data_IF_035626073783
#
_entry.id   IF_035626073783
#
_cell.length_a   1.000
_cell.length_b   1.000
_cell.length_c   1.000
_cell.angle_alpha   90.00
_cell.angle_beta   90.00
_cell.angle_gamma   90.00
#
_symmetry.space_group_name_H-M   'P 1'
#
loop_
_entity.id
_entity.type
_entity.pdbx_description
1 polymer ?
#
# COMPACT_ATOMS: atom_id res chain seq x y z
N UNK A 1 7.12 7.09 -7.61
CA UNK A 1 7.92 5.94 -9.01
C UNK A 1 9.34 5.16 -7.41
N UNK A 2 9.22 4.22 -7.46
CA UNK A 2 10.73 3.56 -6.53
C UNK A 2 11.84 3.90 -6.21
N UNK A 3 13.03 3.93 -6.37
CA UNK A 3 14.22 4.15 -6.12
C UNK A 3 14.93 3.34 -5.21
N UNK A 4 15.82 2.54 -5.90
CA UNK A 4 16.62 1.75 -4.62
C UNK A 4 17.71 1.68 -3.88
N UNK A 5 18.24 2.91 -4.39
CA UNK A 5 19.38 4.07 -3.51
C UNK A 5 18.38 4.75 -2.01
N UNK A 6 16.96 4.92 -2.17
CA UNK A 6 16.01 4.95 -1.17
C UNK A 6 15.12 4.17 -0.56
N UNK A 7 15.80 3.12 -0.74
CA UNK A 7 14.68 1.52 -0.18
C UNK A 7 13.77 1.87 1.11
N UNK A 8 14.84 2.71 1.97
CA UNK A 8 14.47 3.28 3.41
C UNK A 8 14.11 4.31 4.09
N UNK A 9 13.98 5.08 2.52
CA UNK A 9 12.86 6.37 2.82
C UNK A 9 11.51 6.11 3.48
N UNK A 10 11.28 4.66 3.03
CA UNK A 10 9.65 4.98 3.18
C UNK A 10 9.44 3.32 2.92
N UNK A 11 8.78 2.67 3.89
CA UNK A 11 8.16 1.13 3.36
C UNK A 11 7.51 1.49 1.96
N UNK A 12 7.73 0.29 0.65
CA UNK A 12 6.61 0.36 -0.46
C UNK A 12 5.60 0.00 0.03
N UNK A 13 4.50 0.59 -0.51
CA UNK A 13 3.45 0.80 -0.73
C UNK A 13 2.85 1.46 -1.83
N UNK A 14 1.09 1.27 -2.04
CA UNK A 14 0.45 1.82 -3.07
C UNK A 14 -0.62 2.97 -2.65
N UNK A 15 -0.59 4.00 -3.40
CA UNK A 15 -1.05 5.06 -2.95
C UNK A 15 -1.97 5.53 -4.38
N UNK A 16 -3.08 5.74 -4.13
CA UNK A 16 -3.82 6.07 -5.61
C UNK A 16 -5.39 6.58 -4.89
N UNK A 17 -6.28 6.96 -6.23
CA UNK A 17 -7.71 7.29 -6.09
C UNK A 17 -9.09 6.57 -7.01
N UNK A 18 -9.90 6.33 -5.91
CA UNK A 18 -10.97 5.79 -7.29
C UNK A 18 -11.80 7.37 -7.35
N UNK A 19 -12.36 6.92 -8.77
CA UNK A 19 -13.17 8.22 -9.33
C UNK A 19 -14.81 7.21 -8.60
N UNK A 20 -15.12 6.34 -8.74
CA UNK A 20 -16.17 5.43 -7.74
C UNK A 20 -15.42 4.66 -6.92
N UNK A 21 -15.40 4.95 -5.85
CA UNK A 21 -14.82 4.11 -4.69
C UNK A 21 -15.62 3.03 -4.23
N UNK A 22 -17.48 2.72 -4.19
CA UNK A 22 -18.03 1.89 -3.21
C UNK A 22 -17.88 0.46 -3.12
N UNK A 23 -18.19 0.13 -4.54
CA UNK A 23 -18.24 -1.48 -4.48
C UNK A 23 -16.65 -1.87 -5.35
N UNK A 24 -15.97 -1.26 -5.94
CA UNK A 24 -14.50 -1.69 -6.04
C UNK A 24 -13.86 -1.42 -4.77
N UNK A 25 -13.54 -0.91 -4.08
CA UNK A 25 -13.31 -0.55 -2.65
C UNK A 25 -13.46 -1.71 -2.08
N UNK A 26 -14.69 -2.03 -1.46
CA UNK A 26 -14.60 -3.58 -1.07
C UNK A 26 -14.37 -4.80 -1.24
N UNK A 27 -14.23 -4.54 -2.68
CA UNK A 27 -13.87 -5.69 -3.48
C UNK A 27 -11.96 -6.11 -3.29
N UNK A 28 -11.61 -4.86 -3.42
CA UNK A 28 -10.35 -5.01 -3.52
C UNK A 28 -10.04 -5.14 -1.90
N UNK A 29 -10.30 -4.40 -0.96
CA UNK A 29 -9.94 -4.80 0.16
C UNK A 29 -10.13 -6.36 0.56
N UNK A 30 -10.95 -7.11 0.02
CA UNK A 30 -10.95 -8.52 0.53
C UNK A 30 -9.56 -9.10 -0.09
N UNK A 31 -9.74 -8.83 -1.55
CA UNK A 31 -8.48 -9.30 -1.96
C UNK A 31 -7.06 -9.27 -1.84
N UNK A 32 -6.72 -7.43 -0.93
CA UNK A 32 -5.80 -7.29 -0.29
C UNK A 32 -5.60 -8.19 1.60
N UNK A 33 -6.59 -8.09 1.82
CA UNK A 33 -6.81 -9.08 3.38
C UNK A 33 -6.49 -10.29 2.92
N UNK A 34 -6.59 -11.19 1.77
CA UNK A 34 -6.59 -12.54 1.73
C UNK A 34 -5.17 -12.68 1.37
N UNK A 35 -4.41 -11.26 0.34
CA UNK A 35 -2.97 -11.81 0.35
C UNK A 35 -1.97 -12.73 1.45
N UNK A 36 -1.15 -13.21 1.08
CA UNK A 36 -0.28 -14.07 2.11
C UNK A 36 1.03 -14.22 1.68
N UNK A 37 1.46 -13.06 1.90
CA UNK A 37 3.12 -12.35 1.54
C UNK A 37 3.92 -12.42 3.19
N UNK A 38 4.94 -12.36 2.99
CA UNK A 38 5.96 -11.80 4.06
C UNK A 38 5.03 -11.05 5.02
N UNK A 39 4.48 -9.47 4.70
CA UNK A 39 4.00 -8.93 5.59
C UNK A 39 2.00 -9.61 5.41
N UNK A 40 1.70 -8.87 6.51
CA UNK A 40 0.11 -8.49 6.12
C UNK A 40 -0.06 -7.15 5.92
N UNK A 41 -0.70 -7.13 4.87
CA UNK A 41 -1.41 -5.87 3.66
C UNK A 41 -2.46 -5.39 4.37
N UNK A 42 -2.75 -4.37 4.58
CA UNK A 42 -4.03 -3.46 4.20
C UNK A 42 -4.40 -2.81 3.14
N UNK A 43 -5.63 -2.37 3.23
CA UNK A 43 -6.08 -0.74 2.78
C UNK A 43 -6.88 0.13 3.38
N UNK A 44 -6.73 1.03 3.01
CA UNK A 44 -7.05 2.19 3.83
C UNK A 44 -7.46 3.71 3.27
N UNK A 45 -8.58 4.75 3.73
CA UNK A 45 -8.51 5.87 2.89
C UNK A 45 -7.57 6.55 4.37
N UNK A 46 -6.60 7.16 3.69
CA UNK A 46 -5.39 8.09 4.76
C UNK A 46 -5.93 9.37 5.51
N UNK A 47 -6.12 9.36 6.88
CA UNK A 47 -6.73 10.07 7.32
C UNK A 47 -6.27 11.46 7.44
N UNK A 48 -4.57 11.48 6.54
CA UNK A 48 -4.02 13.44 6.65
C UNK A 48 -4.75 13.70 5.20
N UNK A 49 -5.19 13.02 4.01
CA UNK A 49 -5.36 13.83 2.96
C UNK A 49 -6.76 14.29 3.30
N UNK A 50 -7.10 15.34 2.48
CA UNK A 50 -8.29 16.01 2.03
C UNK A 50 -9.02 15.44 0.51
N UNK A 51 -8.11 14.85 -0.02
CA UNK A 51 -8.17 14.07 -1.06
C UNK A 51 -9.05 12.60 -1.51
N UNK A 52 -9.20 12.39 0.15
CA UNK A 52 -9.34 10.66 0.01
C UNK A 52 -8.62 9.38 -0.87
N UNK A 53 -7.52 9.91 -0.57
CA UNK A 53 -6.20 8.61 -1.02
C UNK A 53 -6.51 7.38 -0.29
N UNK A 54 -6.70 6.65 -1.40
CA UNK A 54 -6.31 4.81 -0.46
C UNK A 54 -5.30 4.85 -0.82
N UNK A 55 -4.55 4.01 0.31
CA UNK A 55 -3.46 3.64 0.60
C UNK A 55 -3.62 1.98 0.74
N UNK A 56 -2.22 1.07 0.29
CA UNK A 56 -2.37 -0.51 0.43
C UNK A 56 -1.22 -0.20 1.05
N UNK A 57 -0.73 -0.53 2.15
CA UNK A 57 0.86 -0.48 3.04
C UNK A 57 0.46 -2.06 3.90
N UNK A 58 1.67 -2.24 4.83
CA UNK A 58 2.05 -3.38 5.47
C UNK A 58 1.30 -2.55 6.81
N UNK A 59 0.85 -3.54 7.45
CA UNK A 59 -0.38 -3.56 8.66
C UNK A 59 0.20 -2.74 9.86
N UNK A 60 1.54 -3.07 9.91
CA UNK A 60 2.23 -2.52 10.62
C UNK A 60 2.93 -1.14 10.46
N UNK A 61 3.18 -0.93 9.06
CA UNK A 61 3.21 0.71 9.04
C UNK A 61 2.29 1.36 9.83
N UNK A 62 0.75 0.99 9.06
CA UNK A 62 -0.67 1.73 9.01
C UNK A 62 -0.57 1.76 10.52
N UNK A 63 -0.43 0.46 11.39
CA UNK A 63 -0.67 1.11 12.81
C UNK A 63 0.10 1.62 13.73
N UNK A 64 1.38 1.75 13.24
CA UNK A 64 2.57 2.67 13.46
C UNK A 64 2.32 4.44 13.05
N UNK A 65 1.53 4.66 11.86
CA UNK A 65 1.04 5.96 12.13
C UNK A 65 -0.06 6.47 12.81
N UNK A 66 -0.56 5.38 13.35
CA UNK A 66 -1.68 5.66 14.47
C UNK A 66 -0.94 6.19 15.71
N UNK A 67 0.13 6.01 16.13
CA UNK A 67 1.26 5.70 17.63
C UNK A 67 1.25 7.38 17.83
N UNK A 68 1.32 7.93 18.89
CA UNK A 68 1.26 9.30 19.36
C UNK A 68 2.56 9.97 18.75
N UNK A 69 3.42 8.79 19.33
CA UNK A 69 5.16 9.40 18.58
C UNK A 69 5.06 9.72 17.28
N UNK A 70 4.58 9.15 16.53
CA UNK A 70 4.19 9.24 14.85
C UNK A 70 3.49 10.44 14.81
N UNK A 71 2.30 10.88 15.50
CA UNK A 71 1.58 12.22 15.22
C UNK A 71 2.60 13.12 15.54
N UNK A 72 3.93 13.19 16.50
CA UNK A 72 4.55 13.98 17.12
C UNK A 72 5.77 14.59 15.83
N UNK A 73 6.37 13.77 15.46
CA UNK A 73 7.38 13.53 14.48
C UNK A 73 7.14 13.34 13.32
N UNK A 74 6.30 12.55 12.80
CA UNK A 74 6.09 12.32 11.61
C UNK A 74 7.06 10.90 10.99
N UNK A 75 7.72 10.52 11.81
CA UNK A 75 8.72 9.74 11.55
C UNK A 75 8.58 8.07 11.77
N UNK A 76 8.28 7.27 10.97
CA UNK A 76 8.13 5.54 10.75
C UNK A 76 9.34 4.76 11.40
N UNK A 77 10.23 5.44 11.22
CA UNK A 77 11.53 4.94 12.11
C UNK A 77 11.94 4.81 13.54
N UNK A 78 11.75 6.17 13.56
CA UNK A 78 11.31 5.72 15.12
C UNK A 78 10.56 5.23 15.85
N UNK A 79 9.22 4.77 15.10
CA UNK A 79 8.58 3.84 15.84
C UNK A 79 8.61 2.50 15.90
N UNK A 80 9.04 2.23 14.97
CA UNK A 80 9.18 0.72 14.11
C UNK A 80 10.59 0.44 14.47
N UNK A 81 11.46 1.18 14.75
CA UNK A 81 12.77 0.98 15.29
C UNK A 81 13.55 -0.12 14.21
N UNK A 82 13.93 -1.48 15.32
CA UNK A 82 14.86 -1.98 14.48
C UNK A 82 13.80 -2.82 13.31
N UNK A 83 12.88 -3.24 13.44
CA UNK A 83 11.64 -3.10 12.47
C UNK A 83 11.95 -2.85 10.87
N UNK A 84 12.11 -1.37 11.51
CA UNK A 84 11.61 -0.55 9.82
C UNK A 84 12.33 -1.65 9.11
N UNK A 85 14.10 -1.44 8.81
CA UNK A 85 14.30 -1.78 7.49
C UNK A 85 13.93 -2.87 7.31
N UNK A 86 13.72 -4.34 8.01
CA UNK A 86 13.01 -5.60 7.59
C UNK A 86 11.52 -5.19 7.13
N UNK A 87 10.66 -4.85 7.31
CA UNK A 87 9.83 -4.02 7.02
C UNK A 87 9.90 -3.39 5.79
N UNK A 88 11.20 -2.84 5.18
CA UNK A 88 11.28 -2.25 4.36
C UNK A 88 11.60 -2.74 2.94
N UNK A 89 12.21 -4.34 3.57
CA UNK A 89 12.77 -4.83 2.48
C UNK A 89 11.77 -6.33 2.08
N UNK A 90 11.19 -6.48 3.10
CA UNK A 90 10.19 -7.68 2.73
C UNK A 90 9.01 -7.14 1.72
N UNK A 91 8.31 -5.46 1.94
CA UNK A 91 7.69 -4.76 1.63
C UNK A 91 7.78 -4.89 0.24
N UNK A 92 9.17 -4.40 -0.34
CA UNK A 92 9.85 -4.74 -1.84
C UNK A 92 9.75 -5.97 -2.42
N UNK A 93 9.77 -6.84 -1.64
CA UNK A 93 9.28 -8.39 -1.63
C UNK A 93 8.78 -8.68 -2.13
N UNK A 94 7.22 -8.19 -1.78
CA UNK A 94 6.00 -8.33 -1.39
C UNK A 94 5.31 -7.88 -2.46
N UNK A 95 5.79 -6.56 -3.41
CA UNK A 95 5.35 -6.28 -3.80
C UNK A 95 4.96 -6.82 -5.39
N UNK A 96 5.63 -7.53 -6.17
CA UNK A 96 5.24 -8.36 -7.00
C UNK A 96 4.44 -9.43 -6.98
N UNK A 97 4.80 -10.00 -5.60
CA UNK A 97 3.81 -11.05 -4.99
C UNK A 97 2.01 -10.68 -5.25
N UNK A 98 2.13 -9.51 -4.69
CA UNK A 98 0.83 -8.62 -4.44
C UNK A 98 0.42 -8.15 -5.50
N UNK A 99 1.00 -7.74 -6.37
CA UNK A 99 0.73 -7.48 -7.59
C UNK A 99 -0.07 -8.48 -8.98
N UNK A 100 0.31 -9.90 -8.64
CA UNK A 100 0.61 -11.19 -9.35
C UNK A 100 -1.21 -11.55 -8.66
N UNK A 101 -1.45 -11.20 -7.35
CA UNK A 101 -2.29 -12.01 -6.76
C UNK A 101 -3.95 -10.81 -6.82
N UNK A 102 -3.13 -9.61 -6.93
CA UNK A 102 -4.61 -8.71 -7.52
C UNK A 102 -4.39 -9.15 -8.85
N UNK A 103 -3.82 -9.12 -10.24
CA UNK A 103 -4.41 -9.81 -11.12
C UNK A 103 -4.77 -11.12 -11.40
N UNK A 104 -4.91 -11.93 -10.75
CA UNK A 104 -4.99 -13.16 -10.55
C UNK A 104 -6.67 -13.49 -9.74
N UNK A 105 -6.83 -12.74 -8.76
CA UNK A 105 -7.88 -12.06 -8.32
C UNK A 105 -9.46 -11.31 -9.01
N UNK A 106 -8.71 -10.83 -10.15
CA UNK A 106 -9.41 -10.23 -11.07
C UNK A 106 -9.37 -10.38 -12.51
N UNK A 107 -9.27 -11.37 -12.43
CA UNK A 107 -8.73 -12.33 -13.92
C UNK A 107 -8.30 -11.16 -14.97
N UNK A 108 -7.21 -9.93 -14.47
CA UNK A 108 -6.42 -9.34 -15.39
C UNK A 108 -5.30 -10.14 -16.13
N UNK A 109 -4.60 -11.32 -15.68
CA UNK A 109 -3.72 -11.49 -16.35
C UNK A 109 -3.22 -11.71 -17.96
N UNK A 110 -4.84 -11.36 -18.84
CA UNK A 110 -4.64 -11.75 -19.88
C UNK A 110 -5.52 -10.53 -20.69
N UNK A 111 -5.95 -9.62 -19.76
CA UNK A 111 -6.69 -8.23 -19.94
C UNK A 111 -5.64 -7.32 -20.69
N UNK A 112 -5.74 -6.28 -21.50
CA UNK A 112 -5.20 -5.71 -22.65
C UNK A 112 -5.22 -4.51 -21.77
N UNK A 113 -4.27 -3.96 -21.03
CA UNK A 113 -4.08 -2.36 -19.74
C UNK A 113 -4.67 -1.70 -20.64
N UNK A 114 -5.90 -1.03 -21.06
CA UNK A 114 -6.29 0.27 -21.41
C UNK A 114 -5.28 1.69 -20.52
N UNK A 115 -4.71 1.99 -21.98
CA UNK A 115 -3.98 3.31 -21.20
C UNK A 115 -4.82 3.95 -20.34
N UNK A 116 -4.38 4.73 -18.97
CA UNK A 116 -5.06 5.35 -18.76
C UNK A 116 -5.78 6.77 -19.02
N UNK A 117 -7.07 7.01 -19.64
CA UNK A 117 -7.94 7.91 -19.68
C UNK A 117 -7.36 8.72 -18.92
N UNK A 118 -6.49 10.41 -19.29
CA UNK A 118 -6.96 11.37 -18.80
C UNK A 118 -7.65 11.92 -19.40
N UNK A 119 -8.67 12.60 -18.47
CA UNK A 119 -9.78 13.58 -18.63
C UNK A 119 -9.48 15.24 -19.20
N UNK A 120 -9.59 15.44 -20.16
CA UNK A 120 -9.53 16.72 -20.84
C UNK A 120 -9.72 17.77 -19.99
#
# INVERSE_FOLDING_TARGET
MYKPNRMYERPAGFYFRFHNADQVYEQLKLCIEEFKGNLKWIIHVSPVTRHQNYVVEPADVYYAKQAETYRVNMELRDVLQASYKDICELAIQDIPLLCKHIEQWFELEHKQLYPPTIPN
#
